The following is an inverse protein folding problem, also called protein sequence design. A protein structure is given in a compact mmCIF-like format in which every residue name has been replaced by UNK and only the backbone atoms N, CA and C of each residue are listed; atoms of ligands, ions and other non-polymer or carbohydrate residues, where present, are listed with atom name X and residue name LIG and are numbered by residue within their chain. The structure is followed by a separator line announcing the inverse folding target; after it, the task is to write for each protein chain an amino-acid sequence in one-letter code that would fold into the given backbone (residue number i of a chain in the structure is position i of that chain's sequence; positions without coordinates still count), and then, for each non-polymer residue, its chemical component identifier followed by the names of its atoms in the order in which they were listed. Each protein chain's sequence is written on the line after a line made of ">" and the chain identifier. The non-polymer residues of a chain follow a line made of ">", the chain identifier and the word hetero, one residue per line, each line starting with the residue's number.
data_IF_878196326475
#
_entry.id   IF_878196326475
#
_cell.length_a   1.000
_cell.length_b   1.000
_cell.length_c   1.000
_cell.angle_alpha   90.00
_cell.angle_beta   90.00
_cell.angle_gamma   90.00
#
_symmetry.space_group_name_H-M   'P 1'
#
loop_
_entity.id
_entity.type
_entity.pdbx_description
1 polymer ?
#
# COMPACT_ATOMS: atom_id res chain seq x y z
N UNK A 1 4.82 -11.03 -14.50
CA UNK A 1 4.99 -10.39 -13.21
C UNK A 1 6.11 -8.83 -13.61
N UNK A 2 5.36 -8.07 -13.16
CA UNK A 2 5.83 -6.97 -12.94
C UNK A 2 7.60 -6.73 -13.23
N UNK A 3 8.46 -5.84 -13.76
CA UNK A 3 9.57 -5.95 -13.57
C UNK A 3 9.89 -4.38 -12.73
N UNK A 4 10.96 -4.54 -12.31
CA UNK A 4 11.80 -3.15 -11.45
C UNK A 4 11.41 -1.67 -12.50
N UNK A 5 11.95 -1.85 -13.88
CA UNK A 5 11.92 -1.11 -14.44
C UNK A 5 10.64 -0.52 -15.20
N UNK A 6 9.04 -1.56 -15.83
CA UNK A 6 7.58 -1.28 -15.72
C UNK A 6 7.35 -0.12 -14.85
N UNK A 7 7.62 -0.41 -13.36
CA UNK A 7 7.26 -0.03 -12.05
C UNK A 7 7.95 1.64 -12.19
N UNK A 8 8.78 1.96 -12.42
CA UNK A 8 9.84 3.50 -12.38
C UNK A 8 9.08 3.81 -14.14
N UNK A 9 9.17 3.22 -14.92
CA UNK A 9 8.24 3.75 -16.24
C UNK A 9 7.19 4.25 -16.03
N UNK A 10 6.32 3.52 -15.15
CA UNK A 10 4.49 4.00 -14.84
C UNK A 10 5.00 5.34 -13.66
N UNK A 11 6.09 5.26 -13.20
CA UNK A 11 5.65 6.74 -12.08
C UNK A 11 6.57 7.82 -12.91
N UNK A 12 7.46 7.27 -14.03
CA UNK A 12 8.15 8.20 -15.01
C UNK A 12 6.63 9.13 -15.79
N UNK A 13 5.80 7.73 -16.14
CA UNK A 13 4.80 8.13 -16.75
C UNK A 13 3.92 9.59 -16.02
N UNK A 14 3.71 9.16 -15.00
CA UNK A 14 2.98 10.07 -13.92
C UNK A 14 3.45 11.56 -13.90
N UNK A 15 4.95 11.65 -13.95
CA UNK A 15 5.96 12.80 -13.51
C UNK A 15 5.71 13.21 -15.23
N UNK A 16 5.58 13.00 -16.32
CA UNK A 16 5.37 13.47 -17.53
C UNK A 16 3.80 14.24 -17.19
N UNK A 17 3.01 13.55 -16.91
CA UNK A 17 1.01 14.07 -16.89
C UNK A 17 1.73 15.82 -15.73
N UNK A 18 2.35 15.36 -14.60
CA UNK A 18 2.59 16.23 -13.86
C UNK A 18 3.00 17.46 -14.71
N UNK A 19 4.44 17.61 -15.00
CA UNK A 19 4.50 18.64 -15.75
C UNK A 19 4.09 19.05 -16.94
N UNK A 20 2.93 18.36 -17.50
CA UNK A 20 2.33 18.88 -18.46
C UNK A 20 0.71 19.37 -18.26
N UNK A 21 1.03 19.79 -16.65
CA UNK A 21 -0.05 19.89 -16.05
C UNK A 21 -1.39 19.56 -15.82
N UNK A 22 -1.21 17.89 -16.15
CA UNK A 22 -2.66 17.24 -16.28
C UNK A 22 -2.88 16.63 -14.72
N UNK A 23 -1.82 17.12 -13.63
CA UNK A 23 -1.88 16.49 -12.34
C UNK A 23 -1.67 17.77 -11.45
N UNK A 24 -3.22 18.74 -11.62
CA UNK A 24 -2.65 19.59 -10.36
C UNK A 24 -2.58 20.11 -9.07
N UNK A 25 -2.74 18.44 -8.51
CA UNK A 25 -3.36 18.03 -7.42
C UNK A 25 -1.72 17.27 -6.59
N UNK A 26 -1.62 17.19 -5.50
CA UNK A 26 -0.60 16.50 -4.89
C UNK A 26 -0.84 15.06 -4.94
N UNK A 27 0.13 14.32 -5.47
CA UNK A 27 0.31 12.94 -5.73
C UNK A 27 2.03 12.37 -5.08
N UNK A 28 2.20 11.30 -4.88
CA UNK A 28 3.14 10.62 -4.14
C UNK A 28 4.03 9.78 -5.12
N UNK A 29 5.10 10.08 -5.44
CA UNK A 29 6.14 8.89 -6.23
C UNK A 29 6.55 8.10 -4.86
N UNK A 30 6.56 6.46 -5.27
CA UNK A 30 7.21 5.63 -4.76
C UNK A 30 8.80 5.69 -4.87
N UNK A 31 9.58 4.55 -4.99
CA UNK A 31 10.89 4.55 -5.90
C UNK A 31 12.10 4.22 -4.90
N UNK A 32 13.04 3.70 -5.27
CA UNK A 32 14.04 3.41 -4.49
C UNK A 32 13.72 1.82 -3.97
N UNK A 33 12.63 0.73 -3.54
CA UNK A 33 12.59 -0.29 -3.04
C UNK A 33 11.92 -0.99 -4.24
N UNK A 34 11.55 -1.13 -5.32
CA UNK A 34 11.13 -1.70 -6.41
C UNK A 34 11.79 -3.27 -6.36
N UNK A 35 12.79 -3.56 -5.93
CA UNK A 35 13.48 -4.67 -5.72
C UNK A 35 12.31 -5.68 -4.62
N UNK A 36 12.49 -5.14 -3.54
CA UNK A 36 12.18 -5.20 -2.38
C UNK A 36 10.75 -5.98 -2.24
N UNK A 37 10.03 -5.04 -2.71
CA UNK A 37 8.43 -5.03 -2.85
C UNK A 37 8.16 -5.72 -4.33
N UNK A 38 8.47 -5.96 -4.97
CA UNK A 38 8.89 -7.60 -5.88
C UNK A 38 9.25 -8.66 -5.00
N UNK A 39 10.22 -8.76 -4.55
CA UNK A 39 10.04 -9.67 -3.42
C UNK A 39 9.01 -10.33 -2.83
N UNK A 40 8.80 -9.23 -1.91
CA UNK A 40 7.50 -9.33 -0.89
C UNK A 40 6.41 -9.89 -1.75
N UNK A 41 5.63 -9.29 -2.77
CA UNK A 41 5.25 -9.13 -3.44
C UNK A 41 4.57 -10.43 -4.24
N UNK A 42 6.01 -11.52 -4.26
CA UNK A 42 5.78 -13.13 -4.30
C UNK A 42 5.18 -14.01 -3.71
N UNK A 43 4.77 -13.40 -2.51
CA UNK A 43 4.49 -14.04 -1.19
C UNK A 43 2.98 -13.57 -0.95
N UNK A 44 2.71 -13.00 -1.84
CA UNK A 44 1.33 -12.38 -1.35
C UNK A 44 0.40 -13.35 -2.53
N UNK A 45 -0.60 -14.11 -2.05
CA UNK A 45 -1.34 -15.06 -2.98
C UNK A 45 -2.80 -14.36 -3.64
N UNK A 46 -3.34 -14.39 -4.72
CA UNK A 46 -4.57 -14.33 -4.99
C UNK A 46 -5.46 -14.34 -4.30
N UNK A 47 -6.45 -13.02 -4.27
CA UNK A 47 -7.39 -13.37 -2.87
C UNK A 47 -6.79 -12.66 -1.48
N UNK A 48 -6.00 -12.40 -1.12
CA UNK A 48 -5.55 -11.71 0.38
C UNK A 48 -5.32 -10.75 0.04
N UNK A 49 -5.73 -9.51 1.11
CA UNK A 49 -5.80 -8.00 1.38
C UNK A 49 -4.65 -7.52 1.34
N UNK A 50 -4.62 -6.38 0.61
CA UNK A 50 -3.46 -5.18 1.04
C UNK A 50 -3.68 -3.96 1.18
N UNK A 51 -3.42 -3.57 2.00
CA UNK A 51 -3.51 -2.21 2.43
C UNK A 51 -2.41 -1.18 2.28
N UNK A 52 -2.44 -0.13 1.80
CA UNK A 52 -1.56 0.75 1.65
C UNK A 52 -1.37 1.97 2.49
N UNK A 53 -0.83 3.18 1.98
CA UNK A 53 -0.34 4.19 2.43
C UNK A 53 -0.82 5.05 1.41
N UNK A 54 -0.19 6.35 1.44
CA UNK A 54 -0.04 7.75 0.14
C UNK A 54 0.60 6.84 -0.81
N UNK A 55 1.47 6.63 -0.45
CA UNK A 55 2.50 5.71 -1.62
C UNK A 55 2.26 4.49 -2.24
N UNK A 56 1.29 4.29 -3.09
CA UNK A 56 0.84 3.05 -3.04
C UNK A 56 0.92 2.49 -4.14
N UNK A 57 1.68 3.31 -5.43
CA UNK A 57 1.82 2.89 -6.79
C UNK A 57 2.41 1.48 -7.48
N UNK A 58 3.33 1.87 -6.66
CA UNK A 58 3.99 0.01 -6.87
C UNK A 58 3.20 -0.99 -6.32
N UNK A 59 2.73 -1.23 -4.89
CA UNK A 59 1.66 -1.79 -4.22
C UNK A 59 0.11 -2.33 -5.08
N UNK A 60 -0.16 -1.00 -5.68
CA UNK A 60 -1.55 -1.25 -6.46
C UNK A 60 -0.88 -2.17 -7.75
N UNK A 61 0.06 -1.57 -8.74
CA UNK A 61 0.57 -2.53 -9.36
C UNK A 61 1.00 -3.77 -9.21
N UNK A 62 1.92 -4.22 -8.49
CA UNK A 62 2.11 -5.29 -7.97
C UNK A 62 1.06 -6.39 -7.34
N UNK A 63 0.29 -5.59 -6.85
CA UNK A 63 -1.24 -6.51 -6.37
C UNK A 63 -2.32 -5.96 -8.10
N UNK A 64 -1.51 -6.47 -8.96
CA UNK A 64 -2.76 -6.49 -10.30
C UNK A 64 -3.48 -5.56 -10.90
N UNK A 65 -3.60 -4.65 -10.39
CA UNK A 65 -4.24 -3.56 -10.77
C UNK A 65 -3.90 -3.29 -11.98
N UNK A 66 -4.49 -3.08 -12.99
CA UNK A 66 -3.93 -2.67 -14.23
C UNK A 66 -3.42 -1.07 -14.40
N UNK A 67 -2.36 -0.82 -15.35
CA UNK A 67 -1.89 -0.18 -14.94
C UNK A 67 -2.88 1.09 -15.73
N UNK A 68 -3.20 1.53 -16.83
CA UNK A 68 -4.34 2.30 -17.05
C UNK A 68 -5.51 2.30 -16.31
N UNK A 69 -5.93 1.59 -15.76
CA UNK A 69 -7.04 1.94 -14.65
C UNK A 69 -6.34 2.62 -13.45
N UNK A 70 -5.05 2.32 -12.96
CA UNK A 70 -4.30 3.39 -12.02
C UNK A 70 -3.84 4.33 -12.51
N UNK A 71 -3.36 4.41 -13.55
CA UNK A 71 -3.20 5.75 -14.30
C UNK A 71 -4.34 6.88 -14.31
N UNK A 72 -5.58 6.28 -14.74
CA UNK A 72 -7.14 7.00 -14.56
C UNK A 72 -7.50 7.58 -13.66
N UNK A 73 -7.33 6.79 -12.36
CA UNK A 73 -7.68 6.98 -10.79
C UNK A 73 -6.66 8.03 -10.47
N UNK A 74 -5.08 8.07 -10.79
CA UNK A 74 -3.92 8.92 -10.53
C UNK A 74 -4.32 10.47 -11.08
N UNK A 75 -5.28 10.40 -12.40
CA UNK A 75 -5.56 11.67 -13.29
C UNK A 75 -6.80 12.04 -12.51
N UNK A 76 -7.46 11.30 -11.88
CA UNK A 76 -8.69 11.75 -11.49
C UNK A 76 -8.55 12.47 -9.76
N UNK A 77 -7.36 12.32 -9.55
CA UNK A 77 -7.15 12.99 -8.27
C UNK A 77 -6.92 11.90 -6.98
N UNK A 78 -7.48 10.90 -7.60
CA UNK A 78 -7.39 9.88 -6.30
C UNK A 78 -5.95 9.31 -5.87
N UNK A 79 -4.86 9.47 -6.30
CA UNK A 79 -3.54 8.86 -6.21
C UNK A 79 -3.38 8.63 -4.60
N UNK A 80 -3.87 9.32 -3.95
CA UNK A 80 -4.09 8.85 -2.12
C UNK A 80 -5.12 7.60 -2.00
N UNK A 81 -6.34 7.42 -2.42
CA UNK A 81 -7.46 7.04 -2.13
C UNK A 81 -7.76 6.09 -3.40
N UNK A 82 -6.55 5.10 -3.63
CA UNK A 82 -7.16 3.62 -4.17
C UNK A 82 -7.65 2.98 -3.49
N UNK A 83 -9.31 2.53 -4.15
CA UNK A 83 -9.78 1.14 -3.57
C UNK A 83 -9.92 0.01 -5.29
N UNK A 84 -9.99 -0.72 -4.84
CA UNK A 84 -10.35 -2.18 -5.75
C UNK A 84 -10.78 -2.95 -4.56
N UNK A 85 -12.46 -3.36 -4.94
CA UNK A 85 -12.96 -4.50 -3.83
C UNK A 85 -12.61 -5.69 -4.49
N UNK A 86 -12.01 -5.86 -5.90
CA UNK A 86 -12.32 -7.07 -7.10
C UNK A 86 -10.81 -7.48 -6.25
N UNK A 87 -10.35 -6.85 -5.87
CA UNK A 87 -8.81 -7.03 -6.02
C UNK A 87 -8.53 -6.76 -4.30
N UNK A 88 -9.75 -6.79 -3.55
CA UNK A 88 -9.28 -6.87 -1.82
C UNK A 88 -7.93 -5.32 -1.49
N UNK A 89 -8.34 -4.84 -2.24
CA UNK A 89 -6.72 -3.34 -2.53
C UNK A 89 -7.56 -2.32 -1.69
N UNK A 90 -6.57 -1.61 -0.45
CA UNK A 90 -7.53 -0.16 -0.22
C UNK A 90 -6.32 0.51 0.53
N UNK A 91 -6.11 1.55 0.47
CA UNK A 91 -5.65 2.70 0.95
C UNK A 91 -5.84 3.76 1.40
N UNK A 92 -5.16 4.39 2.34
CA UNK A 92 -5.45 5.72 3.16
C UNK A 92 -4.21 6.72 3.00
N UNK A 93 -4.58 8.05 3.24
CA UNK A 93 -3.66 9.13 3.30
C UNK A 93 -3.56 9.35 4.61
N UNK A 94 -4.29 8.90 5.87
CA UNK A 94 -4.43 8.99 6.94
C UNK A 94 -3.22 8.29 7.66
N UNK A 95 -2.04 8.96 8.31
CA UNK A 95 -0.91 8.49 8.73
C UNK A 95 -1.22 7.52 9.78
N UNK A 96 -1.02 6.43 10.14
CA UNK A 96 -1.50 5.09 11.12
C UNK A 96 -2.45 4.76 10.96
N UNK A 97 -3.75 4.93 10.28
CA UNK A 97 -4.79 4.58 9.99
C UNK A 97 -5.09 3.37 9.39
N UNK A 98 -4.04 2.43 8.67
CA UNK A 98 -4.55 1.30 8.05
C UNK A 98 -4.21 -0.10 9.19
N UNK A 99 -3.08 0.03 10.17
CA UNK A 99 -3.22 -0.75 11.09
C UNK A 99 -4.05 -1.27 11.47
N UNK A 100 -4.76 -0.69 12.39
CA UNK A 100 -6.21 -1.37 12.91
C UNK A 100 -6.97 -1.40 11.86
N UNK A 101 -7.51 -1.19 10.86
CA UNK A 101 -8.48 -2.04 9.69
C UNK A 101 -7.52 -3.12 9.32
N UNK A 102 -6.51 -3.15 9.17
CA UNK A 102 -6.03 -4.38 8.54
C UNK A 102 -6.31 -5.55 9.81
N UNK A 103 -5.45 -5.09 11.18
CA UNK A 103 -6.23 -6.04 12.64
C UNK A 103 -7.81 -6.19 12.09
N UNK A 104 -8.85 -5.59 12.31
CA UNK A 104 -10.14 -5.95 11.72
C UNK A 104 -10.59 -6.77 10.61
N UNK A 105 -10.17 -6.48 9.77
CA UNK A 105 -9.83 -7.16 8.75
C UNK A 105 -9.24 -9.08 8.68
N UNK A 106 -8.23 -8.96 9.30
CA UNK A 106 -7.37 -10.14 9.86
C UNK A 106 -8.68 -11.09 10.89
N UNK A 107 -9.25 -10.61 11.28
CA UNK A 107 -10.02 -10.90 12.87
C UNK A 107 -11.39 -11.57 12.22
N UNK A 108 -12.15 -10.94 11.04
CA UNK A 108 -13.37 -11.11 10.27
C UNK A 108 -13.03 -11.93 9.51
N UNK A 109 -11.88 -11.99 8.86
CA UNK A 109 -11.10 -13.31 8.12
C UNK A 109 -11.22 -14.27 9.22
N UNK A 110 -10.23 -14.50 9.95
CA UNK A 110 -10.14 -15.81 11.18
C UNK A 110 -11.67 -16.63 11.63
N UNK A 111 -12.66 -15.55 11.70
CA UNK A 111 -13.82 -15.88 12.23
C UNK A 111 -14.91 -16.36 11.43
N UNK A 112 -14.78 -16.25 10.11
CA UNK A 112 -15.33 -16.76 8.98
C UNK A 112 -14.23 -18.39 8.76
N UNK A 113 -13.56 -18.59 9.33
CA UNK A 113 -12.62 -19.63 8.80
C UNK A 113 -11.90 -19.46 7.35
N UNK A 114 -11.50 -18.38 7.59
CA UNK A 114 -10.42 -18.26 5.80
C UNK A 114 -8.93 -18.03 5.84
N UNK A 115 -8.63 -18.82 4.91
CA UNK A 115 -7.33 -18.65 4.96
C UNK A 115 -6.54 -17.61 4.23
N UNK A 116 -7.58 -16.52 3.84
CA UNK A 116 -6.69 -15.31 3.11
C UNK A 116 -5.63 -14.39 4.33
N UNK A 117 -4.75 -14.32 4.44
CA UNK A 117 -4.10 -13.38 4.57
C UNK A 117 -4.16 -10.97 4.63
N UNK A 118 -3.90 -10.34 5.42
CA UNK A 118 -3.88 -9.51 5.15
C UNK A 118 -2.65 -8.49 5.44
N UNK A 119 -1.89 -8.24 4.10
CA UNK A 119 -0.37 -7.34 3.97
C UNK A 119 -1.08 -6.22 4.23
N UNK A 120 -0.44 -5.11 5.32
CA UNK A 120 -0.24 -3.88 5.83
C UNK A 120 0.79 -3.02 5.30
N UNK A 121 0.92 -2.47 4.30
CA UNK A 121 2.44 -1.03 4.14
C UNK A 121 2.37 -0.10 4.44
N UNK A 122 3.19 -0.05 5.56
CA UNK A 122 2.92 1.17 6.37
C UNK A 122 4.16 2.19 6.24
N UNK A 123 4.65 3.57 6.25
CA UNK A 123 5.75 4.45 6.28
C UNK A 123 6.26 4.64 7.61
N UNK A 124 7.62 5.11 7.59
CA UNK A 124 8.32 5.10 8.70
C UNK A 124 8.11 5.76 9.97
N UNK A 125 7.22 7.17 9.60
CA UNK A 125 6.32 7.75 10.28
C UNK A 125 5.19 6.94 11.07
N UNK A 126 4.57 6.33 10.40
CA UNK A 126 3.36 4.99 11.01
C UNK A 126 4.36 4.42 12.24
N UNK A 127 5.17 4.01 11.46
CA UNK A 127 5.69 2.46 12.50
C UNK A 127 6.54 2.99 13.69
N UNK A 128 6.77 4.78 14.04
CA UNK A 128 6.91 4.93 15.42
C UNK A 128 5.51 5.37 16.21
N UNK A 129 4.47 5.17 15.74
CA UNK A 129 3.29 5.31 16.20
C UNK A 129 2.55 4.58 17.28
N UNK A 130 1.68 4.88 18.01
CA UNK A 130 1.63 4.23 19.02
C UNK A 130 0.10 2.89 18.26
N UNK A 131 -0.20 3.50 17.05
CA UNK A 131 -1.19 3.05 16.41
C UNK A 131 -0.92 1.35 15.83
N UNK A 132 0.43 1.51 15.56
CA UNK A 132 1.10 0.55 15.05
C UNK A 132 1.30 -0.71 15.69
N UNK A 133 1.76 -0.38 16.74
CA UNK A 133 1.92 -0.89 18.34
C UNK A 133 0.80 -1.56 18.18
N UNK A 134 -0.43 -0.82 18.51
CA UNK A 134 -1.53 -1.82 18.88
C UNK A 134 -1.71 -2.68 18.37
N UNK A 135 -2.18 -2.66 17.03
CA UNK A 135 -2.22 -3.55 15.63
C UNK A 135 -1.61 -4.50 15.97
N UNK A 136 -0.19 -4.28 15.93
CA UNK A 136 0.76 -5.50 16.21
C UNK A 136 0.58 -5.96 17.39
N UNK A 137 0.41 -5.56 18.59
CA UNK A 137 -0.28 -6.49 19.81
C UNK A 137 -1.62 -6.89 19.62
N UNK A 138 -2.33 -6.48 19.21
CA UNK A 138 -3.71 -6.67 18.72
C UNK A 138 -3.55 -8.64 18.01
N UNK A 139 -2.96 -7.76 16.83
CA UNK A 139 -2.95 -9.12 15.77
C UNK A 139 -2.10 -10.34 16.62
N UNK A 140 -1.06 -10.37 17.02
CA UNK A 140 -0.27 -11.54 17.90
C UNK A 140 -1.13 -12.04 18.79
N UNK A 141 -1.85 -10.83 20.00
CA UNK A 141 -2.68 -11.64 21.14
C UNK A 141 -3.95 -12.54 20.62
N UNK A 142 -4.19 -12.28 19.13
CA UNK A 142 -5.95 -12.75 18.57
C UNK A 142 -4.91 -13.88 17.80
N UNK A 143 -3.78 -14.28 17.08
CA UNK A 143 -3.14 -15.23 16.54
C UNK A 143 -3.60 -14.85 14.97
N UNK A 144 -3.65 -13.56 14.92
CA UNK A 144 -4.56 -12.83 13.49
C UNK A 144 -3.55 -13.59 12.36
N UNK A 145 -3.70 -13.65 10.99
CA UNK A 145 -2.87 -13.98 9.90
C UNK A 145 -2.99 -12.44 9.25
N UNK A 146 -2.05 -11.93 10.07
CA UNK A 146 -1.53 -10.01 9.30
C UNK A 146 0.05 -9.71 9.28
N UNK A 147 0.08 -9.19 8.33
CA UNK A 147 1.47 -8.87 8.14
C UNK A 147 1.97 -7.26 7.88
N UNK A 148 2.50 -6.54 9.16
CA UNK A 148 2.82 -5.55 8.84
C UNK A 148 4.03 -5.16 7.90
N UNK A 149 4.35 -4.75 7.08
CA UNK A 149 5.81 -4.10 6.50
C UNK A 149 6.06 -2.26 6.47
N UNK A 150 6.93 -2.49 7.41
CA UNK A 150 7.66 -1.04 7.33
C UNK A 150 8.43 -0.61 6.06
N UNK A 151 7.84 0.39 4.86
CA UNK A 151 8.50 0.68 4.16
C UNK A 151 9.43 2.48 4.77
N UNK A 152 11.17 1.76 4.98
CA UNK A 152 11.87 3.09 5.14
C UNK A 152 11.82 4.14 3.90
N UNK A 153 12.06 5.16 4.28
CA UNK A 153 11.49 5.82 2.71
C UNK A 153 13.16 7.00 2.85
N UNK A 154 13.74 7.46 4.29
CA UNK A 154 15.03 8.05 4.77
C UNK A 154 14.51 9.47 3.86
N UNK A 155 13.22 9.70 3.75
CA UNK A 155 12.78 11.06 3.18
C UNK A 155 11.38 11.56 3.97
N UNK A 156 11.14 11.25 5.34
CA UNK A 156 10.36 11.55 6.08
C UNK A 156 10.66 12.58 6.65
N UNK A 157 9.55 13.95 6.29
CA UNK A 157 9.68 14.87 6.98
C UNK A 157 9.22 15.31 8.32
N UNK A 158 9.06 14.36 9.32
CA UNK A 158 8.91 14.81 10.74
C UNK A 158 10.46 14.32 10.99
N UNK A 159 11.49 15.74 11.67
CA UNK A 159 12.51 16.44 12.68
C UNK A 159 11.79 15.37 13.63
N UNK A 160 13.77 14.25 13.84
CA UNK A 160 13.71 14.12 15.03
C UNK A 160 14.19 15.06 15.38
#
# INVERSE_FOLDING_TARGET
>A
MLTKQDLIDFELKMVEHYKNGKLPFLFHLSGGNEDQLINIFKHIKEGDYVLSSHRNHYHALLHGIPADVLEQKILDGKSMFIYDRKRNFFTSAIIGGTPAIAAGIALALKRKGSTQKVWCFVGDGPADSGHLFSASRYVDGFDLSSTFTVGQSNRTVTTR
#
